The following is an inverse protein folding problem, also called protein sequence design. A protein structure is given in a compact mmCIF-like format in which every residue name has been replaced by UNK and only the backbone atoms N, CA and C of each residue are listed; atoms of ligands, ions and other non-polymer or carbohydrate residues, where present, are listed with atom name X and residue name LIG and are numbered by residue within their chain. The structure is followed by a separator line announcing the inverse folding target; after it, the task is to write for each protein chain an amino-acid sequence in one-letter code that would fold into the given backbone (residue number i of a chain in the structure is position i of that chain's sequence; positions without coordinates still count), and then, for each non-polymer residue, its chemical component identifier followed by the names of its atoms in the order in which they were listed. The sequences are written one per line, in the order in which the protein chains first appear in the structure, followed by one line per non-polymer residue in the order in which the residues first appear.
data_IF_634074427347
#
_entry.id   IF_634074427347
#
_cell.length_a   1.000
_cell.length_b   1.000
_cell.length_c   1.000
_cell.angle_alpha   90.00
_cell.angle_beta   90.00
_cell.angle_gamma   90.00
#
_symmetry.space_group_name_H-M   'P 1'
#
loop_
_entity.id
_entity.type
_entity.pdbx_description
1 polymer ?
#
# COMPACT_ATOMS: atom_id res chain seq x y z
N UNK A 1 -27.58 -10.65 6.35
CA UNK A 1 -26.49 -10.63 6.82
C UNK A 1 -25.11 -10.17 5.41
N UNK A 2 -24.20 -9.59 5.53
CA UNK A 2 -23.51 -9.04 4.28
C UNK A 2 -22.94 -10.58 3.38
N UNK A 3 -23.39 -10.60 2.06
CA UNK A 3 -22.69 -11.68 1.37
C UNK A 3 -20.92 -11.72 1.76
N UNK A 4 -20.40 -12.98 2.28
CA UNK A 4 -18.95 -13.13 2.13
C UNK A 4 -18.61 -12.97 0.77
N UNK A 5 -17.18 -12.25 0.67
CA UNK A 5 -16.39 -11.49 -0.66
C UNK A 5 -16.17 -12.93 -1.07
N UNK A 6 -16.36 -13.00 -2.73
CA UNK A 6 -15.63 -14.14 -3.06
C UNK A 6 -14.00 -13.71 -3.70
N UNK A 7 -13.32 -14.71 -3.16
CA UNK A 7 -11.79 -14.43 -3.24
C UNK A 7 -11.42 -14.52 -4.45
N UNK A 8 -12.05 -15.77 -5.44
CA UNK A 8 -11.49 -15.93 -6.39
C UNK A 8 -11.91 -14.96 -7.51
N UNK A 9 -13.46 -14.20 -7.27
CA UNK A 9 -13.77 -13.52 -8.11
C UNK A 9 -13.16 -12.14 -8.09
N UNK A 10 -12.81 -11.56 -6.76
CA UNK A 10 -11.81 -10.62 -6.26
C UNK A 10 -10.65 -11.17 -7.23
N UNK A 11 -9.54 -11.95 -7.33
CA UNK A 11 -8.52 -11.95 -7.78
C UNK A 11 -8.64 -11.77 -9.26
N UNK A 12 -9.60 -12.85 -10.16
CA UNK A 12 -9.99 -12.56 -11.35
C UNK A 12 -10.59 -11.02 -11.87
N UNK A 13 -11.53 -10.05 -11.01
CA UNK A 13 -11.60 -8.65 -11.16
C UNK A 13 -10.42 -8.18 -11.33
N UNK A 14 -9.41 -7.95 -10.22
CA UNK A 14 -8.13 -7.33 -10.84
C UNK A 14 -7.16 -8.20 -11.75
N UNK A 15 -7.46 -9.58 -11.90
CA UNK A 15 -6.71 -9.69 -13.36
C UNK A 15 -6.84 -9.04 -14.89
N UNK A 16 -8.28 -8.76 -14.70
CA UNK A 16 -9.12 -8.54 -15.77
C UNK A 16 -8.80 -6.73 -15.98
N UNK A 17 -8.60 -6.08 -14.63
CA UNK A 17 -8.26 -4.83 -14.60
C UNK A 17 -6.40 -4.59 -14.89
N UNK A 18 -5.49 -5.66 -14.69
CA UNK A 18 -4.35 -5.54 -15.26
C UNK A 18 -4.11 -5.75 -16.75
N UNK A 19 -4.75 -6.89 -17.24
CA UNK A 19 -4.99 -6.88 -18.92
C UNK A 19 -5.03 -5.97 -19.43
N UNK A 20 -6.05 -5.07 -18.90
CA UNK A 20 -7.00 -4.09 -19.01
C UNK A 20 -7.25 -2.61 -18.78
N UNK A 21 -6.37 -1.94 -18.23
CA UNK A 21 -5.88 -0.62 -17.21
C UNK A 21 -7.08 0.11 -17.98
N UNK A 22 -7.57 0.71 -19.00
CA UNK A 22 -8.76 1.42 -19.29
C UNK A 22 -9.89 0.45 -19.46
N UNK A 23 -10.47 -0.63 -19.24
CA UNK A 23 -11.55 -0.92 -18.73
C UNK A 23 -12.67 -0.78 -17.71
N UNK A 24 -13.49 -0.50 -18.00
CA UNK A 24 -14.87 0.24 -16.58
C UNK A 24 -14.92 -1.04 -15.97
N UNK A 25 -15.24 -0.37 -14.81
CA UNK A 25 -16.06 -1.25 -13.73
C UNK A 25 -17.51 -1.97 -14.55
N UNK A 26 -18.30 -1.54 -15.41
CA UNK A 26 -19.24 -2.25 -15.90
C UNK A 26 -18.66 -2.83 -16.87
N UNK A 27 -17.53 -2.89 -17.54
CA UNK A 27 -17.45 -4.02 -19.10
C UNK A 27 -16.55 -5.41 -17.74
N UNK A 28 -15.78 -4.80 -16.96
CA UNK A 28 -15.52 -5.81 -15.86
C UNK A 28 -16.64 -6.81 -15.34
N UNK A 29 -17.84 -6.25 -14.89
CA UNK A 29 -19.01 -6.92 -14.01
C UNK A 29 -19.52 -7.40 -15.27
N UNK A 30 -19.43 -7.28 -16.59
CA UNK A 30 -19.89 -8.07 -17.63
C UNK A 30 -20.07 -8.89 -17.86
N UNK A 31 -17.76 -8.83 -17.79
CA UNK A 31 -17.25 -9.96 -18.61
C UNK A 31 -17.49 -11.46 -17.27
N UNK A 32 -16.92 -10.92 -16.44
CA UNK A 32 -16.97 -11.90 -14.86
C UNK A 32 -18.67 -12.18 -14.24
N UNK A 33 -19.85 -11.95 -14.70
CA UNK A 33 -21.09 -12.34 -15.09
C UNK A 33 -21.19 -11.81 -13.12
N UNK A 34 -21.15 -10.48 -12.62
CA UNK A 34 -21.09 -10.43 -11.52
C UNK A 34 -21.37 -8.72 -11.64
N UNK A 35 -22.38 -8.08 -10.75
CA UNK A 35 -22.81 -6.76 -10.21
C UNK A 35 -21.81 -5.76 -10.58
N UNK A 36 -22.15 -4.48 -11.05
CA UNK A 36 -21.38 -4.00 -11.04
C UNK A 36 -20.38 -3.26 -10.16
N UNK A 37 -21.84 -2.91 -8.54
CA UNK A 37 -21.31 -2.91 -7.31
C UNK A 37 -20.42 -3.68 -7.09
N UNK A 38 -20.08 -4.78 -7.25
CA UNK A 38 -18.86 -6.33 -6.66
C UNK A 38 -17.91 -5.67 -6.83
N UNK A 39 -18.02 -5.47 -8.85
CA UNK A 39 -16.68 -5.22 -8.98
C UNK A 39 -16.08 -3.69 -8.61
N UNK A 40 -16.97 -2.87 -8.41
CA UNK A 40 -16.69 -1.49 -7.35
C UNK A 40 -15.79 -1.96 -6.33
N UNK A 41 -16.35 -2.57 -5.50
CA UNK A 41 -15.93 -2.80 -4.16
C UNK A 41 -14.46 -3.54 -4.51
N UNK A 42 -14.67 -5.22 -5.19
CA UNK A 42 -13.58 -5.83 -5.66
C UNK A 42 -12.07 -4.58 -6.04
N UNK A 43 -12.69 -3.38 -6.61
CA UNK A 43 -11.73 -2.97 -7.27
C UNK A 43 -10.87 -1.80 -6.04
N UNK A 44 -11.71 -1.28 -5.19
CA UNK A 44 -11.33 -0.60 -4.12
C UNK A 44 -10.31 -1.35 -3.24
N UNK A 45 -9.22 -0.54 -3.17
CA UNK A 45 -8.12 -1.08 -1.95
C UNK A 45 -8.96 -1.20 -0.69
N UNK A 46 -9.60 0.24 -0.32
CA UNK A 46 -9.97 0.59 1.03
C UNK A 46 -10.53 -0.87 1.71
N UNK A 47 -11.80 -0.88 0.76
CA UNK A 47 -12.63 -2.12 0.67
C UNK A 47 -12.22 -3.22 1.21
N UNK A 48 -11.13 -3.70 0.69
CA UNK A 48 -10.54 -4.89 1.14
C UNK A 48 -9.42 -5.18 1.95
N UNK A 49 -9.04 -3.75 2.31
CA UNK A 49 -8.22 -3.62 3.46
C UNK A 49 -8.83 -3.54 4.62
N UNK A 50 -9.82 -3.02 4.39
CA UNK A 50 -10.98 -3.10 6.10
C UNK A 50 -11.61 -5.17 6.29
N UNK A 51 -11.46 -5.86 4.82
CA UNK A 51 -11.62 -7.03 5.20
C UNK A 51 -10.41 -7.88 5.19
N UNK A 52 -9.23 -7.47 5.27
CA UNK A 52 -8.13 -7.71 5.34
C UNK A 52 -7.89 -8.79 4.16
N UNK A 53 -7.91 -8.40 2.80
CA UNK A 53 -8.36 -8.80 1.34
C UNK A 53 -7.47 -7.99 0.58
N UNK A 54 -6.75 -6.87 1.40
CA UNK A 54 -5.81 -6.09 -0.17
C UNK A 54 -4.94 -6.89 -0.79
N UNK A 55 -4.26 -8.17 -0.06
CA UNK A 55 -3.47 -8.57 -1.02
C UNK A 55 -3.91 -9.35 -2.09
N UNK A 56 -5.04 -10.05 -2.10
CA UNK A 56 -5.61 -10.48 -3.07
C UNK A 56 -5.91 -9.35 -4.89
N UNK A 57 -5.59 -8.36 -4.65
CA UNK A 57 -5.05 -7.35 -5.31
C UNK A 57 -3.85 -7.54 -6.71
N UNK A 58 -3.03 -8.46 -5.87
CA UNK A 58 -1.80 -8.61 -7.03
C UNK A 58 -0.91 -10.10 -6.96
N UNK A 59 -2.51 -11.07 -6.78
CA UNK A 59 -2.28 -12.62 -6.73
C UNK A 59 -1.13 -13.12 -7.62
N UNK A 60 -0.89 -12.40 -8.57
CA UNK A 60 0.13 -12.97 -9.45
C UNK A 60 1.76 -12.26 -9.39
N UNK A 61 1.82 -10.86 -8.55
CA UNK A 61 3.11 -10.52 -8.02
C UNK A 61 3.85 -11.70 -6.68
N UNK A 62 4.91 -11.42 -6.77
CA UNK A 62 5.89 -12.07 -5.71
C UNK A 62 5.75 -10.70 -4.87
N UNK A 63 5.20 -10.96 -3.89
CA UNK A 63 4.56 -10.24 -3.19
C UNK A 63 5.87 -10.31 -1.63
N UNK A 64 6.07 -9.17 -1.73
CA UNK A 64 6.33 -9.18 0.15
C UNK A 64 5.27 -8.84 0.56
N UNK A 65 4.34 -9.90 0.77
CA UNK A 65 3.26 -9.82 1.68
C UNK A 65 2.99 -8.99 2.58
N UNK A 66 2.37 -8.40 3.03
CA UNK A 66 2.38 -7.37 4.34
C UNK A 66 2.04 -8.59 5.45
N UNK A 67 2.60 -8.58 6.59
CA UNK A 67 2.27 -9.85 7.38
C UNK A 67 1.22 -9.92 8.63
N UNK A 68 0.81 -8.50 8.71
CA UNK A 68 -0.54 -8.08 9.37
C UNK A 68 -1.24 -6.73 9.00
N UNK A 69 -2.44 -6.72 9.53
CA UNK A 69 -3.66 -5.97 9.13
C UNK A 69 -2.91 -4.59 9.16
N UNK A 70 -1.87 -4.37 10.02
CA UNK A 70 -1.08 -2.44 10.15
C UNK A 70 -0.30 -2.94 8.69
N UNK A 71 0.24 -3.56 8.43
CA UNK A 71 1.34 -3.81 7.35
C UNK A 71 0.10 -3.49 6.23
N UNK A 72 -0.62 -4.52 5.89
CA UNK A 72 -1.57 -4.72 4.68
C UNK A 72 -2.11 -2.70 4.77
N UNK A 73 -2.98 -2.61 5.44
CA UNK A 73 -3.06 -0.94 5.88
C UNK A 73 -2.86 0.45 4.88
N UNK A 74 -1.09 -0.18 5.85
CA UNK A 74 0.28 0.97 5.42
C UNK A 74 0.29 0.96 3.93
N UNK A 75 0.44 -0.63 3.68
CA UNK A 75 0.44 -1.23 1.94
C UNK A 75 -0.71 -0.42 1.10
N UNK A 76 -2.16 -0.39 1.28
CA UNK A 76 -2.39 0.69 0.57
C UNK A 76 -2.95 1.89 0.57
N UNK A 77 -2.26 2.74 1.54
CA UNK A 77 -1.85 3.86 1.65
C UNK A 77 -0.49 4.11 0.95
N UNK A 78 0.38 3.23 0.46
CA UNK A 78 1.66 3.57 0.16
C UNK A 78 1.08 3.56 -1.52
N UNK A 79 0.69 2.82 -2.20
CA UNK A 79 0.19 2.53 -3.18
C UNK A 79 -0.51 3.62 -3.84
N UNK A 80 -1.69 4.73 -2.90
CA UNK A 80 -2.40 5.73 -3.05
C UNK A 80 -0.98 7.04 -3.77
N UNK A 81 0.20 6.63 -2.99
CA UNK A 81 1.05 7.55 -3.14
C UNK A 81 1.87 8.38 -2.44
N UNK A 82 0.46 8.62 -1.61
CA UNK A 82 0.25 9.18 -0.40
C UNK A 82 1.20 8.76 0.84
N UNK A 83 2.04 9.61 1.46
CA UNK A 83 2.99 8.99 2.46
C UNK A 83 2.98 9.61 3.52
N UNK A 84 2.01 10.13 4.10
CA UNK A 84 2.01 11.01 5.05
C UNK A 84 1.61 9.95 6.33
N UNK A 85 0.78 8.83 6.22
CA UNK A 85 0.70 7.95 6.69
C UNK A 85 2.17 7.15 7.79
N UNK A 86 3.57 7.90 7.61
CA UNK A 86 4.55 7.91 8.00
C UNK A 86 5.03 8.52 8.91
N UNK A 87 3.98 9.37 9.46
CA UNK A 87 3.92 10.42 10.75
C UNK A 87 3.13 9.31 11.61
N UNK A 88 2.37 8.30 11.33
CA UNK A 88 2.12 7.41 12.24
C UNK A 88 2.83 6.74 12.82
N UNK A 89 2.96 6.43 13.90
CA UNK A 89 3.71 5.69 14.81
C UNK A 89 3.30 3.96 14.82
N UNK A 90 1.82 4.19 14.67
CA UNK A 90 1.45 2.72 14.39
C UNK A 90 2.10 1.93 13.13
N UNK A 91 2.79 2.68 12.76
CA UNK A 91 3.28 1.72 11.01
C UNK A 91 5.17 1.53 11.42
N UNK A 92 5.58 1.92 12.62
CA UNK A 92 6.85 2.32 12.54
C UNK A 92 7.12 0.90 13.02
N UNK A 93 8.61 0.45 12.14
CA UNK A 93 9.07 -0.95 12.66
C UNK A 93 8.38 -1.93 11.70
N UNK A 94 7.13 -2.05 11.14
CA UNK A 94 6.23 -2.52 10.45
C UNK A 94 6.19 -2.21 8.76
N UNK A 95 5.89 -1.23 8.70
CA UNK A 95 5.55 -0.50 7.27
C UNK A 95 6.72 0.36 6.61
N UNK A 96 7.27 0.84 7.54
CA UNK A 96 8.49 1.71 7.41
C UNK A 96 9.31 1.50 8.74
N UNK A 97 10.61 2.29 8.37
CA UNK A 97 11.77 2.39 9.47
C UNK A 97 12.30 3.34 9.54
N UNK A 98 12.86 4.03 10.69
CA UNK A 98 13.42 5.11 11.01
C UNK A 98 15.01 4.86 11.03
N UNK A 99 15.89 5.68 9.94
CA UNK A 99 17.35 5.38 9.79
C UNK A 99 18.09 7.30 9.93
N UNK A 100 19.05 6.68 10.85
CA UNK A 100 19.74 8.32 11.08
C UNK A 100 20.61 8.67 10.02
N UNK A 101 20.33 9.92 9.61
CA UNK A 101 21.44 10.32 8.98
C UNK A 101 22.22 11.74 9.39
N UNK A 102 23.33 11.32 9.37
CA UNK A 102 24.15 12.68 10.32
C UNK A 102 24.66 13.45 8.68
N UNK A 103 24.44 14.45 9.55
CA UNK A 103 25.30 15.55 8.08
C UNK A 103 26.68 16.37 9.11
N UNK A 104 27.39 16.20 8.54
CA UNK A 104 28.45 16.93 9.26
C UNK A 104 29.09 18.36 8.27
N UNK A 105 29.14 19.35 9.21
CA UNK A 105 30.01 20.74 8.77
C UNK A 105 30.33 21.45 9.22
N UNK A 106 31.45 22.46 8.85
CA UNK A 106 32.54 22.93 9.50
C UNK A 106 32.12 24.07 10.45
N UNK A 107 31.87 24.07 11.65
CA UNK A 107 31.50 25.19 12.82
C UNK A 107 32.24 26.10 12.64
N UNK A 108 32.08 27.51 13.65
CA UNK A 108 33.05 28.25 13.65
C UNK A 108 34.32 28.08 14.52
N UNK A 109 35.08 28.75 13.97
CA UNK A 109 36.91 28.36 15.04
C UNK A 109 36.87 27.20 14.83
N UNK A 110 36.96 26.49 13.99
CA UNK A 110 37.89 25.07 13.73
C UNK A 110 36.68 23.87 14.69
N UNK A 111 35.62 24.35 15.28
CA UNK A 111 34.34 22.99 15.44
C UNK A 111 33.73 22.12 14.20
N UNK A 112 33.34 21.30 15.02
CA UNK A 112 32.57 20.24 14.04
C UNK A 112 31.11 20.63 14.59
N UNK A 113 30.17 21.11 13.82
CA UNK A 113 28.60 20.79 13.63
C UNK A 113 28.26 19.45 13.16
N UNK A 114 27.55 18.68 13.79
CA UNK A 114 26.48 16.98 13.68
C UNK A 114 25.12 17.48 13.76
N UNK A 115 24.37 17.24 12.65
CA UNK A 115 23.33 17.56 12.78
C UNK A 115 22.58 16.08 12.31
N UNK A 116 21.76 15.56 13.35
CA UNK A 116 21.02 14.39 12.84
C UNK A 116 20.13 13.94 12.58
N UNK A 117 19.48 13.82 11.39
CA UNK A 117 18.25 13.63 11.07
C UNK A 117 17.67 12.36 10.92
N UNK A 118 16.46 11.91 11.57
CA UNK A 118 15.37 10.77 11.76
C UNK A 118 14.83 10.68 9.89
N UNK A 119 15.49 9.83 9.44
CA UNK A 119 15.00 9.68 7.92
C UNK A 119 13.85 8.41 8.29
N UNK A 120 12.31 8.42 7.54
CA UNK A 120 11.48 7.74 7.66
C UNK A 120 11.55 6.96 6.63
N UNK A 121 11.70 5.67 6.29
CA UNK A 121 11.41 5.00 5.11
C UNK A 121 10.45 3.80 4.71
N UNK A 122 9.78 4.37 3.76
CA UNK A 122 8.66 3.31 3.33
C UNK A 122 9.41 1.56 3.11
N UNK A 123 8.99 0.82 4.00
CA UNK A 123 9.59 -0.58 3.59
C UNK A 123 9.02 -0.97 2.50
N UNK A 124 8.00 -0.65 1.63
CA UNK A 124 7.25 -0.89 0.58
C UNK A 124 7.59 -0.66 -0.91
N UNK A 125 8.03 0.87 -1.17
CA UNK A 125 8.62 1.65 -2.37
C UNK A 125 10.02 2.40 -1.81
N UNK A 126 10.14 2.42 -0.80
CA UNK A 126 11.85 3.15 -0.66
C UNK A 126 11.09 4.53 0.10
N UNK A 127 10.19 5.06 -0.39
CA UNK A 127 10.22 6.29 -0.13
C UNK A 127 9.99 7.10 1.14
N UNK A 128 11.39 8.19 1.17
CA UNK A 128 11.91 8.28 2.43
C UNK A 128 11.71 9.94 2.52
N UNK A 129 11.51 10.47 4.10
CA UNK A 129 11.10 11.49 4.22
C UNK A 129 11.63 12.12 5.87
#
# INVERSE_FOLDING_TARGET
MPQRPNVDLIKLTWEEKRANPTATRAYIAEKLAISVHSATNYLNHNWLAERNLGHLAYADQELQVPRSAVENEAWGLCQSGDHEWLKVSLYEGRAFHITEEIREQPGHTGSTIRDVYGVKTCSFCGFSS
#
